data_IF_301817712044
#
_entry.id   IF_301817712044
#
_cell.length_a   1.000
_cell.length_b   1.000
_cell.length_c   1.000
_cell.angle_alpha   90.00
_cell.angle_beta   90.00
_cell.angle_gamma   90.00
#
_symmetry.space_group_name_H-M   'P 1'
#
loop_
_entity.id
_entity.type
_entity.pdbx_description
1 polymer ?
#
# COMPACT_ATOMS: atom_id res chain seq x y z
N UNK A 1 29.25 -6.79 12.13
CA UNK A 1 28.38 -6.12 10.40
C UNK A 1 26.89 -6.52 10.80
N UNK A 2 26.06 -6.05 11.04
CA UNK A 2 25.14 -6.18 11.42
C UNK A 2 24.11 -6.90 9.87
N UNK A 3 23.84 -7.85 9.57
CA UNK A 3 23.59 -8.83 8.30
C UNK A 3 22.43 -8.22 7.94
N UNK A 4 22.10 -7.35 7.42
CA UNK A 4 20.94 -6.83 6.80
C UNK A 4 20.25 -7.44 6.16
N UNK A 5 19.05 -7.51 6.20
CA UNK A 5 17.81 -8.81 5.68
C UNK A 5 17.18 -8.12 4.50
N UNK A 6 18.02 -7.95 2.97
CA UNK A 6 17.17 -7.10 2.00
C UNK A 6 16.59 -7.97 1.08
N UNK A 7 15.65 -7.93 0.04
CA UNK A 7 15.27 -8.83 -0.18
C UNK A 7 16.16 -8.79 -1.90
N UNK A 8 16.83 -9.96 -1.71
CA UNK A 8 17.55 -10.51 -2.71
C UNK A 8 16.88 -10.69 -4.03
N UNK A 9 15.96 -10.08 -4.48
CA UNK A 9 14.79 -10.22 -5.57
C UNK A 9 14.22 -9.46 -5.84
N UNK A 10 14.16 -9.30 -7.22
CA UNK A 10 13.64 -7.66 -7.66
C UNK A 10 12.24 -7.82 -7.03
N UNK A 11 11.68 -6.35 -6.63
CA UNK A 11 10.34 -6.07 -6.11
C UNK A 11 9.37 -7.05 -6.28
N UNK A 12 8.72 -7.72 -5.31
CA UNK A 12 7.45 -8.62 -6.27
C UNK A 12 6.47 -7.64 -5.61
N UNK A 13 5.22 -8.23 -6.52
CA UNK A 13 4.34 -7.85 -6.21
C UNK A 13 3.01 -8.38 -4.84
N UNK A 14 4.03 -9.43 -4.07
CA UNK A 14 3.38 -9.71 -3.06
C UNK A 14 4.05 -9.05 -2.16
N UNK A 15 5.19 -8.50 -2.09
CA UNK A 15 5.68 -7.28 -1.10
C UNK A 15 5.03 -5.92 -1.13
N UNK A 16 4.54 -5.53 -2.19
CA UNK A 16 3.94 -4.56 -2.24
C UNK A 16 2.29 -4.75 -2.10
N UNK A 17 2.24 -5.70 -2.59
CA UNK A 17 0.27 -5.94 -1.61
C UNK A 17 0.56 -6.13 -0.12
N UNK A 18 1.57 -7.20 0.53
CA UNK A 18 1.86 -6.95 1.85
C UNK A 18 1.69 -5.55 2.98
N UNK A 19 3.21 -4.73 1.92
CA UNK A 19 3.23 -3.46 2.54
C UNK A 19 1.82 -2.57 3.11
N UNK A 20 1.37 -2.48 1.44
CA UNK A 20 -0.11 -1.68 1.46
C UNK A 20 -1.33 -2.59 2.31
N UNK A 21 -1.02 -3.69 2.97
CA UNK A 21 -1.91 -4.50 4.09
C UNK A 21 -1.58 -4.16 4.99
N UNK A 22 -0.39 -3.41 5.51
CA UNK A 22 0.19 -3.76 6.83
C UNK A 22 0.54 -4.60 7.38
N UNK A 23 1.49 -5.77 6.49
CA UNK A 23 1.39 -7.12 6.77
C UNK A 23 2.95 -7.09 7.22
N UNK A 24 3.66 -7.79 8.14
CA UNK A 24 4.98 -7.85 8.90
C UNK A 24 5.46 -8.79 7.85
N UNK A 25 6.65 -7.97 6.96
CA UNK A 25 7.28 -9.30 6.04
C UNK A 25 8.95 -8.77 6.66
N UNK A 26 8.51 -10.81 6.91
CA UNK A 26 9.94 -11.26 7.55
C UNK A 26 11.15 -12.00 6.35
N UNK A 27 12.04 -11.84 6.34
CA UNK A 27 13.28 -12.57 5.76
C UNK A 27 12.87 -14.39 6.00
N UNK A 28 13.21 -15.05 4.27
CA UNK A 28 13.14 -16.33 4.86
C UNK A 28 13.94 -17.19 6.08
N UNK A 29 15.18 -16.19 6.42
CA UNK A 29 16.54 -16.65 7.67
C UNK A 29 14.78 -16.46 8.66
N UNK A 30 14.40 -15.84 9.14
CA UNK A 30 13.15 -16.32 10.59
C UNK A 30 12.99 -17.55 10.09
N UNK A 31 12.40 -18.16 9.28
CA UNK A 31 11.89 -19.43 9.24
C UNK A 31 13.15 -20.44 9.13
N UNK A 32 14.42 -20.06 8.61
CA UNK A 32 15.24 -21.60 8.74
C UNK A 32 15.66 -21.07 10.56
N UNK A 33 15.81 -20.19 11.18
CA UNK A 33 16.10 -20.28 12.44
C UNK A 33 15.12 -20.82 13.39
N UNK A 34 13.66 -20.44 13.12
CA UNK A 34 12.74 -21.47 13.73
C UNK A 34 12.88 -22.95 13.96
N UNK A 35 13.06 -23.48 12.33
CA UNK A 35 13.51 -24.85 12.16
C UNK A 35 14.67 -24.98 13.29
N UNK A 36 15.61 -24.86 12.72
CA UNK A 36 16.97 -24.69 13.39
C UNK A 36 17.06 -24.65 15.12
N UNK A 37 16.48 -23.98 15.69
CA UNK A 37 15.58 -23.86 17.29
C UNK A 37 15.48 -24.66 17.58
N UNK A 38 14.10 -24.91 16.89
CA UNK A 38 13.42 -25.68 17.27
C UNK A 38 12.19 -25.10 18.38
N UNK A 39 11.92 -23.88 17.97
CA UNK A 39 11.25 -22.66 18.95
C UNK A 39 10.47 -21.69 17.95
N UNK A 40 9.85 -20.20 18.25
CA UNK A 40 9.23 -19.64 17.59
C UNK A 40 10.56 -18.88 18.06
N UNK A 41 11.03 -17.69 17.11
CA UNK A 41 12.30 -17.12 17.04
C UNK A 41 11.71 -15.59 17.51
N UNK A 42 12.61 -14.64 17.81
CA UNK A 42 11.50 -13.32 17.11
C UNK A 42 11.63 -12.84 15.93
N UNK A 43 10.72 -12.41 15.77
CA UNK A 43 10.53 -12.01 14.28
C UNK A 43 11.34 -10.52 13.75
N UNK A 44 10.99 -9.61 14.53
CA UNK A 44 11.81 -8.34 14.78
C UNK A 44 13.39 -8.52 14.06
N UNK A 45 13.83 -8.91 14.57
CA UNK A 45 15.59 -9.21 14.42
C UNK A 45 15.34 -9.98 12.75
N UNK A 46 14.27 -10.04 12.14
CA UNK A 46 14.23 -10.79 10.49
C UNK A 46 13.42 -10.50 9.69
N UNK A 47 12.80 -8.78 10.20
CA UNK A 47 12.18 -7.66 9.46
C UNK A 47 13.03 -7.18 8.52
N UNK A 48 12.21 -7.61 6.93
CA UNK A 48 12.54 -7.33 5.67
C UNK A 48 13.09 -5.53 5.73
N UNK A 49 14.14 -4.88 6.09
CA UNK A 49 14.63 -3.42 5.70
C UNK A 49 14.21 -2.76 4.50
N UNK A 50 14.30 -3.44 3.03
CA UNK A 50 13.96 -2.90 2.10
C UNK A 50 14.51 -3.98 0.96
N UNK A 51 14.20 -3.34 -0.50
CA UNK A 51 14.56 -4.20 -1.71
C UNK A 51 16.47 -3.87 -1.95
N UNK A 52 16.58 -4.44 -3.25
CA UNK A 52 17.93 -4.39 -3.56
C UNK A 52 17.57 -2.84 -4.50
N UNK A 53 16.87 -2.22 -4.80
CA UNK A 53 16.93 -0.88 -5.62
C UNK A 53 17.86 0.20 -5.11
N UNK A 54 17.38 0.29 -4.18
CA UNK A 54 18.08 0.95 -3.20
C UNK A 54 19.49 0.92 -2.35
N UNK A 55 20.61 2.05 -2.42
CA UNK A 55 21.50 1.14 -1.70
C UNK A 55 21.64 1.26 0.03
N UNK A 56 20.38 2.07 0.38
CA UNK A 56 19.94 2.48 1.70
C UNK A 56 18.47 1.64 2.23
N UNK A 57 18.93 1.23 3.44
CA UNK A 57 17.55 0.53 4.36
C UNK A 57 16.36 1.72 4.39
N UNK A 58 15.10 1.77 3.48
CA UNK A 58 14.03 2.55 3.55
C UNK A 58 13.39 2.19 4.46
N UNK A 59 13.47 0.93 5.55
CA UNK A 59 12.42 1.07 6.26
C UNK A 59 10.87 1.06 6.04
N UNK A 60 10.74 0.79 4.69
CA UNK A 60 9.57 0.74 4.04
C UNK A 60 8.24 -0.36 4.80
N UNK A 61 8.57 -1.61 5.12
CA UNK A 61 7.72 -2.53 5.43
C UNK A 61 7.52 -2.04 6.83
N UNK A 62 8.47 -1.42 7.90
CA UNK A 62 7.90 -1.32 8.93
C UNK A 62 8.03 0.04 9.54
N UNK A 63 7.22 1.13 8.53
CA UNK A 63 6.73 2.19 8.39
C UNK A 63 5.41 1.67 8.45
N UNK A 64 5.21 0.87 7.02
CA UNK A 64 3.76 0.52 7.27
C UNK A 64 3.04 -0.14 8.11
N UNK A 65 3.75 -0.87 8.92
CA UNK A 65 2.87 -1.13 10.37
C UNK A 65 3.12 -0.29 11.69
N UNK A 66 3.82 0.51 11.43
CA UNK A 66 3.49 1.90 12.19
C UNK A 66 2.23 2.92 12.20
N UNK A 67 1.59 2.76 10.99
CA UNK A 67 0.47 3.55 10.30
C UNK A 67 -0.56 3.04 11.40
N UNK A 68 -1.39 4.11 12.18
CA UNK A 68 -2.62 3.31 12.68
C UNK A 68 -3.31 2.64 12.07
N UNK A 69 -4.07 2.00 11.83
CA UNK A 69 -4.64 1.28 11.00
C UNK A 69 -6.18 1.79 10.77
N UNK A 70 -6.61 3.05 11.19
CA UNK A 70 -7.71 4.54 10.67
C UNK A 70 -6.86 4.93 9.66
N UNK A 71 -5.00 5.40 9.15
CA UNK A 71 -4.76 6.07 8.54
C UNK A 71 -4.29 5.15 7.04
N UNK A 72 -4.61 5.02 6.31
CA UNK A 72 -4.42 4.72 4.75
C UNK A 72 -3.45 5.46 4.06
N UNK A 73 -2.37 4.56 2.96
CA UNK A 73 -1.69 5.50 2.10
C UNK A 73 -2.07 6.21 0.87
N UNK A 74 -3.49 6.27 0.48
CA UNK A 74 -4.05 6.45 -0.61
C UNK A 74 -5.78 7.41 0.09
N UNK A 75 -5.30 7.73 1.34
CA UNK A 75 -6.45 8.14 1.74
C UNK A 75 -6.94 9.48 1.27
N UNK A 76 -8.38 9.33 0.55
CA UNK A 76 -8.44 10.54 0.11
C UNK A 76 -7.51 10.76 -1.27
N UNK A 77 -7.18 9.61 -1.70
CA UNK A 77 -6.35 10.01 -2.91
C UNK A 77 -6.73 9.84 -4.12
N UNK A 78 -7.84 9.92 -5.58
CA UNK A 78 -8.55 9.79 -6.70
C UNK A 78 -6.78 9.33 -7.42
N UNK A 79 -6.87 7.94 -8.28
CA UNK A 79 -5.94 7.75 -8.75
C UNK A 79 -6.29 7.20 -10.10
N UNK A 80 -5.90 7.48 -11.70
CA UNK A 80 -6.52 6.98 -12.77
C UNK A 80 -5.20 6.36 -13.31
N UNK A 81 -5.51 5.00 -13.91
CA UNK A 81 -4.67 4.13 -13.99
C UNK A 81 -4.36 4.35 -15.79
N UNK A 82 -3.60 5.04 -16.54
CA UNK A 82 -3.16 5.31 -17.76
C UNK A 82 -2.45 3.97 -17.89
N UNK A 83 -2.42 2.87 -19.01
CA UNK A 83 -1.64 1.70 -19.15
C UNK A 83 -0.71 2.56 -20.21
N UNK A 84 0.76 2.65 -19.80
CA UNK A 84 1.98 2.80 -19.80
C UNK A 84 2.43 1.27 -20.41
N UNK A 85 3.31 1.25 -21.55
CA UNK A 85 3.81 -0.23 -22.03
C UNK A 85 5.03 -0.28 -21.06
N UNK A 86 5.53 0.50 -20.00
CA UNK A 86 6.23 0.52 -19.41
C UNK A 86 6.46 -0.99 -18.24
N UNK A 87 7.37 -2.16 -18.40
CA UNK A 87 7.31 -2.96 -18.19
C UNK A 87 7.95 -3.08 -16.83
N UNK A 88 8.02 -1.96 -15.75
CA UNK A 88 9.22 -2.20 -14.93
C UNK A 88 8.59 -2.92 -13.41
N UNK A 89 7.45 -3.33 -13.96
CA UNK A 89 6.43 -4.09 -12.37
C UNK A 89 5.36 -5.21 -13.74
N UNK A 90 5.69 -5.95 -13.71
CA UNK A 90 4.75 -6.97 -14.52
C UNK A 90 3.86 -7.53 -13.69
N UNK A 91 3.03 -6.17 -13.56
CA UNK A 91 1.57 -6.22 -12.44
C UNK A 91 0.56 -5.67 -13.94
N UNK A 92 -0.47 -6.55 -14.07
CA UNK A 92 -1.69 -6.08 -14.52
C UNK A 92 -2.28 -5.11 -13.69
N UNK A 93 -3.82 -4.62 -14.90
CA UNK A 93 -4.08 -2.76 -14.25
C UNK A 93 -5.41 -3.14 -13.00
N UNK A 94 -5.93 -4.47 -13.09
CA UNK A 94 -6.89 -4.72 -12.33
C UNK A 94 -5.67 -5.04 -11.31
N UNK A 95 -4.83 -6.21 -11.05
CA UNK A 95 -4.09 -5.96 -9.66
C UNK A 95 -3.67 -4.53 -8.74
N UNK A 96 -3.02 -3.50 -9.81
CA UNK A 96 -2.52 -2.28 -9.34
C UNK A 96 -4.14 -1.76 -9.07
N UNK A 97 -5.34 -1.58 -9.26
CA UNK A 97 -6.25 -1.04 -9.24
C UNK A 97 -6.77 -1.84 -7.60
N UNK A 98 -6.57 -3.11 -7.54
CA UNK A 98 -6.31 -4.07 -6.37
C UNK A 98 -5.71 -3.45 -5.29
N UNK A 99 -4.29 -3.35 -5.36
CA UNK A 99 -3.68 -2.75 -4.59
C UNK A 99 -3.92 -0.67 -3.94
N UNK A 100 -4.06 -0.11 -5.08
CA UNK A 100 -4.41 1.23 -4.60
C UNK A 100 -5.92 1.58 -4.14
N UNK A 101 -6.94 0.13 -4.01
CA UNK A 101 -8.18 -0.02 -3.29
C UNK A 101 -8.48 -0.07 -1.54
N UNK A 102 -7.23 -1.10 -2.13
CA UNK A 102 -6.89 -1.87 -1.03
C UNK A 102 -5.97 -0.88 0.01
N UNK A 103 -5.18 -0.16 -0.19
CA UNK A 103 -4.66 0.87 0.25
C UNK A 103 -5.64 2.48 0.99
N UNK A 104 -7.17 1.98 0.80
CA UNK A 104 -8.02 3.04 0.52
C UNK A 104 -7.76 4.54 -0.74
N UNK A 105 -7.29 4.33 -1.54
CA UNK A 105 -7.68 4.77 -2.83
C UNK A 105 -8.52 4.33 -3.31
N UNK A 106 -8.81 5.57 -4.17
CA UNK A 106 -10.26 5.56 -5.00
C UNK A 106 -10.11 5.56 -6.60
N UNK A 107 -10.30 4.90 -7.09
CA UNK A 107 -10.00 4.77 -8.25
C UNK A 107 -11.22 5.31 -9.66
N UNK A 108 -10.74 6.17 -10.28
CA UNK A 108 -11.30 6.45 -11.52
C UNK A 108 -11.47 5.92 -12.49
N UNK A 109 -12.65 5.65 -13.51
CA UNK A 109 -12.37 5.13 -14.63
C UNK A 109 -12.61 6.36 -15.75
N UNK A 110 -13.19 7.85 -15.44
CA UNK A 110 -13.28 8.49 -15.98
C UNK A 110 -13.23 9.69 -15.64
N UNK A 111 -12.68 10.72 -16.00
CA UNK A 111 -12.48 12.50 -15.66
C UNK A 111 -13.85 12.95 -15.50
N UNK A 112 -14.95 12.87 -15.96
CA UNK A 112 -16.14 13.27 -15.49
C UNK A 112 -17.10 13.07 -14.80
N UNK A 113 -16.75 11.49 -13.90
CA UNK A 113 -17.26 11.29 -12.65
C UNK A 113 -17.16 11.98 -11.50
N UNK A 114 -16.28 12.77 -11.25
CA UNK A 114 -15.84 13.71 -10.28
C UNK A 114 -16.68 15.24 -10.04
N UNK A 115 -16.53 15.21 -11.25
CA UNK A 115 -17.29 16.95 -12.05
C UNK A 115 -18.78 16.37 -11.29
N UNK A 116 -19.48 15.57 -11.46
CA UNK A 116 -20.56 15.21 -11.01
C UNK A 116 -21.31 14.65 -9.67
N UNK A 117 -20.10 14.08 -8.84
CA UNK A 117 -20.11 13.74 -7.79
C UNK A 117 -19.65 15.28 -6.68
N UNK A 118 -19.09 15.88 -7.09
CA UNK A 118 -18.85 17.17 -6.73
C UNK A 118 -19.84 18.12 -7.02
N UNK A 119 -20.83 18.19 -7.81
CA UNK A 119 -22.27 19.03 -8.56
C UNK A 119 -23.02 18.40 -7.26
N UNK A 120 -23.21 16.98 -7.08
CA UNK A 120 -24.50 16.54 -6.06
C UNK A 120 -23.83 16.86 -4.97
N UNK A 121 -22.63 16.86 -4.14
CA UNK A 121 -22.39 17.23 -2.76
C UNK A 121 -22.82 18.74 -2.71
N UNK A 122 -22.37 19.81 -3.86
CA UNK A 122 -22.48 21.15 -3.71
C UNK A 122 -24.44 21.18 -3.33
N UNK A 123 -25.48 20.58 -4.44
CA UNK A 123 -26.40 20.46 -4.78
C UNK A 123 -27.33 19.90 -3.66
N UNK A 124 -26.82 19.31 -2.37
CA UNK A 124 -27.53 18.81 -1.94
C UNK A 124 -27.27 19.59 -0.46
N UNK A 125 -25.93 19.90 -0.44
CA UNK A 125 -25.81 21.24 0.26
C UNK A 125 -26.55 22.35 0.24
N UNK A 126 -26.71 22.73 -0.72
CA UNK A 126 -27.68 23.99 -1.10
C UNK A 126 -29.12 23.84 -0.30
N UNK A 127 -29.44 22.49 -0.76
CA UNK A 127 -30.94 21.97 -0.33
C UNK A 127 -31.37 22.26 1.06
N UNK A 128 -30.01 21.90 1.80
CA UNK A 128 -30.34 21.62 2.94
C UNK A 128 -29.79 22.81 4.04
N UNK A 129 -29.49 23.64 3.03
CA UNK A 129 -29.46 25.51 3.56
C UNK A 129 -30.22 26.04 3.88
N UNK A 130 -30.95 25.68 2.50
CA UNK A 130 -32.27 26.26 1.82
C UNK A 130 -33.71 26.33 2.96
N UNK A 131 -33.76 24.74 3.53
CA UNK A 131 -34.68 24.02 4.50
C UNK A 131 -34.51 23.98 5.56
N UNK A 132 -33.34 24.84 6.20
CA UNK A 132 -32.99 25.57 7.48
C UNK A 132 -33.54 26.63 7.84
N UNK A 133 -34.14 27.44 6.77
CA UNK A 133 -34.39 28.85 7.10
C UNK A 133 -35.76 29.31 7.20
N UNK A 134 -36.92 28.01 6.58
CA UNK A 134 -38.10 28.43 6.91
C UNK A 134 -38.47 27.52 8.60
#
# INVERSE_FOLDING_TARGET
>A
MSDKHTLRSSLSIKLIEAIANHYFCVSYRWLIDYIKYDRIVDKDANEIEGDDTDYHSQDGPKRSCSIDKCHSFFENICSMIKCTKNNDIKMTNDRLQDLITTSDGRIITCMTQEVYLINLKLLFSVKNYMYQND
#
